data_IF_333463053898
#
_entry.id   IF_333463053898
#
_cell.length_a   1.000
_cell.length_b   1.000
_cell.length_c   1.000
_cell.angle_alpha   90.00
_cell.angle_beta   90.00
_cell.angle_gamma   90.00
#
_symmetry.space_group_name_H-M   'P 1'
#
loop_
_entity.id
_entity.type
_entity.pdbx_description
1 polymer ?
#
# COMPACT_ATOMS: atom_id res chain seq x y z
N UNK A 1 8.37 23.61 5.64
CA UNK A 1 9.17 21.99 6.69
C UNK A 1 7.57 21.07 6.54
N UNK A 2 6.36 21.27 6.59
CA UNK A 2 5.60 20.31 6.74
C UNK A 2 4.85 20.18 5.58
N UNK A 3 5.01 19.77 4.06
CA UNK A 3 4.66 19.30 3.11
C UNK A 3 5.45 17.81 3.07
N UNK A 4 6.32 17.43 3.51
CA UNK A 4 7.37 16.77 3.53
C UNK A 4 6.43 15.23 4.07
N UNK A 5 5.91 15.23 5.14
CA UNK A 5 5.13 14.06 5.83
C UNK A 5 4.19 13.63 4.77
N UNK A 6 3.27 13.36 3.91
CA UNK A 6 2.74 12.80 2.99
C UNK A 6 3.63 12.45 2.22
N UNK A 7 4.33 13.01 1.37
CA UNK A 7 5.45 12.55 0.88
C UNK A 7 6.52 11.33 0.86
N UNK A 8 6.84 11.64 2.82
CA UNK A 8 7.18 10.66 3.11
C UNK A 8 6.95 9.48 3.86
N UNK A 9 5.63 9.05 3.54
CA UNK A 9 5.28 7.88 4.07
C UNK A 9 4.99 7.07 2.70
N UNK A 10 4.45 7.95 1.47
CA UNK A 10 4.25 7.20 0.18
C UNK A 10 6.19 6.97 -0.14
N UNK A 11 6.97 7.73 -0.01
CA UNK A 11 8.26 7.74 -0.36
C UNK A 11 8.99 6.77 0.28
N UNK A 12 8.40 6.89 2.27
CA UNK A 12 9.25 5.43 2.55
C UNK A 12 8.57 3.96 2.15
N UNK A 13 7.56 3.56 1.45
CA UNK A 13 7.45 2.17 0.90
C UNK A 13 7.87 2.90 -0.68
N UNK A 14 8.23 3.55 -1.42
CA UNK A 14 8.74 3.19 -2.08
C UNK A 14 10.73 3.16 -1.90
N UNK A 15 10.79 4.12 -0.95
CA UNK A 15 12.38 3.63 -0.40
C UNK A 15 12.58 1.84 -0.44
N UNK A 16 11.58 1.45 0.76
CA UNK A 16 11.96 0.20 0.62
C UNK A 16 11.77 -0.60 -0.77
N UNK A 17 10.74 -0.23 -1.89
CA UNK A 17 11.05 -0.65 -3.27
C UNK A 17 12.22 -0.26 -3.98
N UNK A 18 13.13 1.00 -3.75
CA UNK A 18 13.93 1.02 -4.25
C UNK A 18 15.19 0.02 -3.62
N UNK A 19 15.40 0.07 -2.36
CA UNK A 19 16.28 -1.03 -1.58
C UNK A 19 16.42 -2.65 -2.51
N UNK A 20 15.03 -2.98 -2.91
CA UNK A 20 15.18 -4.48 -3.55
C UNK A 20 15.56 -4.14 -5.00
N UNK A 21 15.50 -2.67 -5.61
CA UNK A 21 15.71 -2.56 -7.17
C UNK A 21 17.10 -2.99 -8.00
N UNK A 22 18.32 -3.18 -7.16
CA UNK A 22 19.33 -3.65 -7.76
C UNK A 22 19.42 -4.66 -8.73
N UNK A 23 18.37 -5.73 -9.05
CA UNK A 23 18.35 -6.67 -9.79
C UNK A 23 17.29 -6.53 -10.00
N UNK A 24 17.22 -7.04 -11.59
CA UNK A 24 15.73 -7.64 -12.53
C UNK A 24 14.90 -6.63 -13.06
N UNK A 25 15.87 -6.13 -14.01
CA UNK A 25 14.61 -5.31 -15.29
C UNK A 25 14.31 -6.06 -15.98
N UNK A 26 13.35 -6.19 -16.63
CA UNK A 26 12.20 -6.70 -17.98
C UNK A 26 11.14 -7.69 -17.63
N UNK A 27 10.62 -7.40 -17.51
CA UNK A 27 9.33 -7.64 -18.64
C UNK A 27 8.08 -7.18 -19.00
N UNK A 28 7.36 -6.36 -20.34
CA UNK A 28 5.98 -6.56 -20.27
C UNK A 28 5.09 -8.17 -20.32
N UNK A 29 4.04 -7.67 -19.79
CA UNK A 29 2.38 -7.66 -20.91
C UNK A 29 1.50 -7.91 -20.06
N UNK A 30 0.50 -7.02 -20.90
CA UNK A 30 -0.77 -6.80 -20.66
C UNK A 30 -1.92 -8.05 -20.53
N UNK A 31 -3.26 -7.95 -19.77
CA UNK A 31 -4.27 -8.24 -19.99
C UNK A 31 -5.70 -7.28 -18.96
N UNK A 32 -6.28 -6.52 -19.47
CA UNK A 32 -7.74 -7.02 -19.81
C UNK A 32 -8.52 -7.40 -18.91
N UNK A 33 -9.82 -6.89 -19.33
CA UNK A 33 -10.71 -6.19 -18.12
C UNK A 33 -11.97 -7.51 -18.13
N UNK A 34 -12.54 -7.40 -17.08
CA UNK A 34 -14.50 -7.40 -16.85
C UNK A 34 -14.70 -7.11 -15.80
N UNK A 35 -15.48 -6.32 -16.35
CA UNK A 35 -16.55 -6.09 -15.02
C UNK A 35 -17.62 -7.32 -14.39
N UNK A 36 -17.30 -6.96 -12.95
CA UNK A 36 -19.01 -7.56 -12.62
C UNK A 36 -19.38 -6.97 -11.17
N UNK A 37 -20.61 -6.43 -11.36
CA UNK A 37 -21.34 -5.98 -10.62
C UNK A 37 -21.99 -6.80 -9.52
N UNK A 38 -21.67 -6.35 -7.89
CA UNK A 38 -22.63 -7.31 -6.52
C UNK A 38 -22.24 -6.30 -5.70
N UNK A 39 -23.83 -5.93 -5.00
CA UNK A 39 -24.10 -5.39 -3.73
C UNK A 39 -23.75 -5.94 -2.55
N UNK A 40 -23.99 -5.44 -1.31
CA UNK A 40 -24.60 -5.84 -0.04
C UNK A 40 -23.17 -6.79 0.82
N UNK A 41 -23.18 -5.80 1.73
CA UNK A 41 -23.48 -7.05 3.34
C UNK A 41 -22.19 -8.07 3.40
N UNK A 42 -20.79 -8.00 3.48
CA UNK A 42 -19.68 -8.48 3.88
C UNK A 42 -18.56 -7.27 3.69
N UNK A 43 -17.83 -6.93 4.31
CA UNK A 43 -16.63 -6.22 3.89
C UNK A 43 -15.42 -6.71 3.58
N UNK A 44 -16.27 -7.09 1.81
CA UNK A 44 -15.43 -7.48 0.85
C UNK A 44 -13.68 -7.24 0.80
N UNK A 45 -12.70 -7.60 1.27
CA UNK A 45 -11.14 -8.02 0.75
C UNK A 45 -11.38 -6.90 -0.03
N UNK A 46 -10.91 -5.45 -0.07
CA UNK A 46 -10.23 -4.91 -0.99
C UNK A 46 -9.24 -5.63 -1.60
N UNK A 47 -9.33 -6.13 -2.96
CA UNK A 47 -8.39 -6.46 -3.80
C UNK A 47 -7.55 -5.66 -4.46
N UNK A 48 -6.50 -6.15 -5.09
CA UNK A 48 -5.72 -5.30 -6.07
C UNK A 48 -6.24 -5.00 -6.98
N UNK A 49 -7.32 -5.02 -7.93
CA UNK A 49 -7.80 -5.16 -9.14
C UNK A 49 -8.63 -4.27 -8.51
N UNK A 50 -9.45 -4.14 -6.94
CA UNK A 50 -10.44 -3.12 -6.40
C UNK A 50 -9.55 -1.65 -6.14
N UNK A 51 -8.22 -1.70 -6.13
CA UNK A 51 -7.37 -0.33 -5.81
C UNK A 51 -7.22 -0.16 -6.99
N UNK A 52 -6.58 -0.47 -8.04
CA UNK A 52 -6.63 -0.26 -9.32
C UNK A 52 -7.70 0.41 -9.82
N UNK A 53 -9.22 -0.39 -10.00
CA UNK A 53 -10.18 0.53 -10.68
C UNK A 53 -10.56 1.75 -9.75
N UNK A 54 -10.04 1.44 -8.44
CA UNK A 54 -10.71 2.68 -7.75
C UNK A 54 -9.33 3.66 -8.01
N UNK A 55 -8.66 3.69 -8.72
CA UNK A 55 -7.07 4.93 -8.67
C UNK A 55 -7.97 5.37 -9.98
N UNK A 56 -7.89 4.09 -11.17
CA UNK A 56 -8.34 4.49 -12.29
C UNK A 56 -9.82 5.55 -12.45
N UNK A 57 -10.90 5.34 -11.46
CA UNK A 57 -11.83 5.78 -11.45
C UNK A 57 -11.63 7.22 -10.50
N UNK A 58 -11.02 7.35 -9.40
CA UNK A 58 -10.36 9.18 -9.30
C UNK A 58 -9.25 9.68 -10.53
N UNK A 59 -8.95 8.96 -11.29
CA UNK A 59 -7.86 9.71 -12.31
C UNK A 59 -9.11 10.16 -13.25
N UNK A 60 -9.99 9.15 -13.96
CA UNK A 60 -11.49 9.80 -14.58
C UNK A 60 -12.54 10.94 -13.91
N UNK A 61 -12.86 10.67 -12.91
CA UNK A 61 -14.11 11.17 -12.16
C UNK A 61 -13.76 12.30 -10.90
N UNK A 62 -12.17 11.94 -10.47
CA UNK A 62 -12.01 12.22 -8.78
C UNK A 62 -11.67 13.81 -8.56
N UNK A 63 -11.48 14.63 -10.03
CA UNK A 63 -11.57 16.22 -9.92
C UNK A 63 -13.36 16.46 -9.71
N UNK A 64 -13.96 15.66 -9.52
CA UNK A 64 -15.66 15.84 -9.39
C UNK A 64 -16.03 15.68 -7.95
N UNK A 65 -15.52 15.07 -7.24
CA UNK A 65 -15.61 14.01 -5.60
C UNK A 65 -15.33 15.14 -4.87
N UNK A 66 -16.43 15.01 -4.07
CA UNK A 66 -16.79 15.55 -2.94
C UNK A 66 -15.58 15.48 -1.93
N UNK A 67 -15.07 15.83 -0.86
CA UNK A 67 -14.00 15.82 0.10
C UNK A 67 -14.30 14.33 0.70
N UNK A 68 -15.58 14.47 1.15
CA UNK A 68 -16.28 12.90 1.59
C UNK A 68 -15.76 11.57 0.62
N UNK A 69 -16.42 11.62 -0.70
CA UNK A 69 -16.10 10.69 -1.56
C UNK A 69 -14.72 10.40 -1.77
N UNK A 70 -13.46 11.20 -1.50
CA UNK A 70 -12.38 11.02 -1.37
C UNK A 70 -11.93 10.47 -0.02
N UNK A 71 -12.30 10.86 0.96
CA UNK A 71 -12.12 10.29 1.99
C UNK A 71 -12.62 8.44 1.91
N UNK A 72 -13.99 8.66 1.46
CA UNK A 72 -13.93 7.15 1.83
C UNK A 72 -13.33 5.99 0.62
N UNK A 73 -12.88 6.78 -0.41
CA UNK A 73 -11.99 6.26 -1.71
C UNK A 73 -10.14 5.82 -1.01
N UNK A 74 -9.99 6.92 0.05
CA UNK A 74 -8.99 6.72 0.46
C UNK A 74 -8.94 5.81 1.46
N UNK A 75 -10.00 5.36 2.60
CA UNK A 75 -10.25 4.27 3.56
C UNK A 75 -10.28 3.37 2.86
N UNK A 76 -11.16 2.74 1.54
CA UNK A 76 -10.84 1.79 0.61
C UNK A 76 -9.57 1.42 0.32
N UNK A 77 -8.77 2.00 0.02
CA UNK A 77 -7.17 1.66 -0.79
C UNK A 77 -6.28 1.57 0.54
N UNK A 78 -6.73 2.36 1.86
CA UNK A 78 -6.01 1.98 2.94
C UNK A 78 -6.34 0.38 3.64
N UNK A 79 -7.71 -0.15 2.98
CA UNK A 79 -8.30 -1.09 3.76
C UNK A 79 -7.50 -2.25 2.60
N UNK A 80 -7.41 -1.72 1.27
CA UNK A 80 -6.38 -2.31 0.58
C UNK A 80 -5.09 -3.01 0.95
N UNK A 81 -4.13 -2.41 1.54
CA UNK A 81 -3.07 -2.27 1.64
C UNK A 81 -2.86 -2.63 3.11
N UNK A 82 -4.15 -3.02 3.95
CA UNK A 82 -3.54 -3.62 4.98
C UNK A 82 -3.21 -5.05 5.31
N UNK A 83 -3.60 -5.58 4.25
CA UNK A 83 -2.53 -7.32 4.38
C UNK A 83 -0.96 -7.04 4.08
N UNK A 84 -1.01 -6.39 3.18
CA UNK A 84 1.05 -5.64 3.63
C UNK A 84 1.50 -5.32 4.14
N UNK A 85 0.99 -4.30 4.88
CA UNK A 85 1.06 -3.95 6.37
C UNK A 85 1.29 -5.23 7.59
N UNK A 86 0.08 -5.91 7.48
CA UNK A 86 0.05 -7.25 8.91
C UNK A 86 1.60 -7.85 8.11
N UNK A 87 1.73 -8.53 6.92
CA UNK A 87 2.77 -9.05 6.60
C UNK A 87 4.12 -8.57 6.63
N UNK A 88 4.16 -7.25 6.52
CA UNK A 88 5.33 -6.43 7.29
C UNK A 88 6.19 -6.75 8.73
N UNK A 89 4.64 -6.19 9.45
CA UNK A 89 4.80 -6.24 10.82
C UNK A 89 5.12 -7.95 11.33
N UNK A 90 5.02 -9.25 10.44
CA UNK A 90 4.72 -10.03 11.01
C UNK A 90 6.47 -10.29 11.02
N UNK A 91 6.29 -10.02 9.71
CA UNK A 91 8.37 -10.14 9.38
C UNK A 91 9.67 -9.10 10.41
N UNK A 92 9.13 -8.06 10.93
CA UNK A 92 9.32 -7.43 11.20
C UNK A 92 10.00 -8.24 12.77
N UNK A 93 8.64 -8.42 13.51
CA UNK A 93 8.19 -9.41 14.88
C UNK A 93 9.30 -10.63 14.84
N UNK A 94 9.22 -11.20 14.25
CA UNK A 94 10.00 -12.40 13.76
C UNK A 94 11.65 -11.96 13.69
N UNK A 95 12.08 -10.77 12.75
CA UNK A 95 13.47 -10.80 12.66
C UNK A 95 13.70 -9.90 14.30
N UNK A 96 12.60 -9.19 14.99
CA UNK A 96 12.76 -9.28 16.45
C UNK A 96 13.22 -9.93 17.58
N UNK A 97 12.58 -11.23 16.95
CA UNK A 97 12.82 -12.45 18.09
C UNK A 97 14.62 -12.95 18.39
N UNK A 98 14.88 -13.02 18.99
CA UNK A 98 16.05 -13.86 19.21
C UNK A 98 15.99 -15.06 19.32
N UNK A 99 15.11 -15.90 19.49
CA UNK A 99 15.22 -16.82 18.94
C UNK A 99 15.03 -17.60 17.52
N UNK A 100 14.58 -16.46 17.28
CA UNK A 100 14.45 -16.69 15.63
C UNK A 100 15.81 -16.60 14.72
N UNK A 101 16.12 -15.80 15.61
CA UNK A 101 17.35 -15.30 14.81
C UNK A 101 18.64 -16.04 15.33
N UNK A 102 18.42 -16.94 16.65
CA UNK A 102 19.46 -18.06 16.75
C UNK A 102 19.36 -19.50 15.72
N UNK A 103 17.69 -19.39 15.25
CA UNK A 103 17.49 -20.48 14.72
C UNK A 103 18.48 -20.52 13.14
N UNK A 104 18.17 -19.33 12.98
CA UNK A 104 18.10 -18.41 11.62
C UNK A 104 19.74 -18.90 11.23
N UNK A 105 21.09 -18.57 12.19
CA UNK A 105 22.04 -18.85 12.12
C UNK A 105 22.40 -19.93 12.20
N UNK A 106 21.84 -21.11 13.27
CA UNK A 106 21.85 -22.50 13.05
C UNK A 106 21.38 -23.52 11.80
N UNK A 107 20.56 -22.70 10.61
CA UNK A 107 19.88 -23.06 9.79
C UNK A 107 19.75 -22.06 8.88
N UNK A 108 20.73 -21.75 7.38
CA UNK A 108 20.71 -20.95 6.69
C UNK A 108 19.97 -21.42 5.48
N UNK A 109 19.48 -22.66 5.40
CA UNK A 109 18.30 -22.96 4.66
C UNK A 109 16.78 -22.41 5.10
N UNK A 110 16.77 -22.41 6.46
CA UNK A 110 15.59 -21.94 6.65
C UNK A 110 15.60 -20.60 6.70
N UNK A 111 16.68 -20.00 7.06
CA UNK A 111 16.89 -18.50 6.68
C UNK A 111 16.85 -17.78 4.94
N UNK A 112 17.30 -19.25 4.00
CA UNK A 112 17.27 -18.87 2.62
C UNK A 112 15.60 -18.73 2.61
N UNK A 113 14.91 -19.42 3.18
CA UNK A 113 13.63 -20.32 2.89
C UNK A 113 12.52 -18.67 3.04
N UNK A 114 13.07 -18.34 4.27
CA UNK A 114 12.41 -17.35 4.71
C UNK A 114 12.01 -15.61 3.83
N UNK A 115 13.31 -15.52 3.52
CA UNK A 115 13.77 -14.50 2.50
C UNK A 115 13.11 -15.11 1.25
N UNK A 116 12.85 -15.80 0.46
CA UNK A 116 12.47 -15.89 -0.28
C UNK A 116 10.89 -15.95 -0.36
N UNK A 117 10.25 -16.34 0.98
CA UNK A 117 8.53 -16.23 1.21
C UNK A 117 8.50 -14.73 1.31
N UNK A 118 9.67 -13.61 2.06
CA UNK A 118 9.79 -12.37 1.85
C UNK A 118 9.27 -11.72 0.75
N UNK A 119 10.25 -11.92 -0.20
CA UNK A 119 10.38 -11.48 -1.58
C UNK A 119 9.38 -11.84 -2.45
N UNK A 120 8.67 -12.61 -2.33
CA UNK A 120 7.62 -13.33 -3.20
C UNK A 120 6.65 -12.26 -2.30
N UNK A 121 6.47 -12.15 -1.49
CA UNK A 121 5.18 -10.86 -0.56
C UNK A 121 5.62 -10.08 -1.23
N UNK A 122 6.44 -9.22 -1.09
CA UNK A 122 7.09 -8.36 -1.54
C UNK A 122 6.80 -8.09 -3.29
N UNK A 123 7.08 -9.00 -3.93
CA UNK A 123 6.63 -8.71 -5.60
C UNK A 123 5.18 -8.92 -5.56
N UNK A 124 3.97 -9.63 -4.86
CA UNK A 124 2.86 -9.42 -4.77
C UNK A 124 2.12 -8.19 -4.43
N UNK A 125 3.00 -7.52 -3.91
CA UNK A 125 2.82 -5.64 -3.41
C UNK A 125 3.15 -4.53 -4.32
N UNK A 126 4.47 -5.53 -5.29
CA UNK A 126 4.82 -4.21 -6.10
C UNK A 126 4.16 -3.79 -7.04
N UNK A 127 3.06 -4.25 -7.76
CA UNK A 127 2.09 -3.27 -8.26
C UNK A 127 1.03 -1.57 -7.42
N UNK A 128 1.25 -2.30 -5.91
CA UNK A 128 0.90 -0.88 -4.92
C UNK A 128 1.29 0.10 -5.27
N UNK A 129 3.30 0.08 -5.12
CA UNK A 129 3.32 1.36 -5.34
C UNK A 129 2.37 2.61 -6.82
N UNK A 130 2.61 1.84 -7.80
CA UNK A 130 2.05 2.29 -8.98
C UNK A 130 0.85 2.93 -8.55
N UNK A 131 -0.21 1.82 -8.05
CA UNK A 131 -1.94 2.19 -7.80
C UNK A 131 -2.05 3.32 -6.88
N UNK A 132 -0.89 3.33 -6.16
CA UNK A 132 -0.96 4.55 -4.84
C UNK A 132 -0.70 5.90 -5.45
N UNK A 133 0.65 5.72 -6.64
CA UNK A 133 1.26 7.03 -7.60
C UNK A 133 0.09 7.59 -7.88
N UNK A 134 -0.73 6.73 -8.92
CA UNK A 134 -1.69 7.13 -9.48
C UNK A 134 -3.03 7.73 -8.66
N UNK A 135 -3.19 7.02 -7.53
CA UNK A 135 -4.59 7.48 -6.76
C UNK A 135 -3.75 9.22 -6.19
N UNK A 136 -2.81 8.99 -5.87
CA UNK A 136 -2.06 10.47 -5.15
C UNK A 136 -2.09 11.30 -6.47
N UNK A 137 -1.71 10.92 -7.59
CA UNK A 137 -2.06 11.81 -8.41
C UNK A 137 -2.83 12.65 -8.63
N UNK A 138 -4.23 11.87 -8.52
CA UNK A 138 -5.29 12.36 -9.45
C UNK A 138 -5.69 12.99 -7.73
N UNK A 139 -5.71 12.64 -6.63
CA UNK A 139 -6.30 13.92 -5.56
C UNK A 139 -5.56 15.02 -5.77
N UNK A 140 -4.22 14.84 -5.92
CA UNK A 140 -3.32 16.34 -6.25
C UNK A 140 -4.05 17.20 -7.69
N UNK A 141 -4.09 16.18 -8.45
CA UNK A 141 -5.01 16.87 -9.61
C UNK A 141 -6.51 17.83 -9.03
N UNK A 142 -7.32 17.19 -8.04
CA UNK A 142 -8.09 18.00 -7.36
C UNK A 142 -8.09 18.74 -6.79
N UNK A 143 -9.24 19.69 -6.13
CA UNK A 143 -9.48 20.68 -4.95
C UNK A 143 -9.72 19.79 -3.41
N UNK A 144 -10.86 18.78 -3.90
CA UNK A 144 -11.50 18.48 -2.56
C UNK A 144 -10.46 17.15 -2.49
N UNK A 145 -9.65 16.61 -3.14
CA UNK A 145 -8.76 15.96 -3.17
C UNK A 145 -7.08 16.10 -2.11
N UNK A 146 -6.87 17.99 -2.94
CA UNK A 146 -5.75 18.14 -1.94
C UNK A 146 -5.96 18.83 -0.88
N UNK A 147 -7.39 19.28 -0.35
CA UNK A 147 -8.31 19.33 0.99
C UNK A 147 -7.65 17.87 1.69
N UNK A 148 -8.19 16.80 1.61
CA UNK A 148 -8.03 15.40 2.29
C UNK A 148 -6.54 15.48 2.82
N UNK A 149 -5.54 15.83 1.58
CA UNK A 149 -4.45 15.26 1.72
C UNK A 149 -3.78 16.42 3.18
N UNK A 150 -4.31 17.98 2.88
CA UNK A 150 -3.99 18.67 4.07
C UNK A 150 -4.94 17.98 5.40
N UNK A 151 -5.33 16.94 5.29
CA UNK A 151 -6.86 16.91 6.35
C UNK A 151 -6.20 16.09 7.64
N UNK A 152 -5.00 16.60 8.24
CA UNK A 152 -4.01 15.72 9.66
C UNK A 152 -5.34 14.55 10.43
N UNK A 153 -6.26 14.97 10.49
CA UNK A 153 -6.95 14.75 11.91
C UNK A 153 -7.57 13.28 11.54
N UNK A 154 -7.91 13.09 9.97
CA UNK A 154 -8.18 12.73 8.64
C UNK A 154 -7.10 11.38 8.66
N UNK A 155 -6.14 11.72 8.49
CA UNK A 155 -4.87 10.99 8.25
C UNK A 155 -4.81 10.10 9.61
N UNK A 156 -4.55 10.58 10.42
CA UNK A 156 -3.98 10.46 11.88
C UNK A 156 -5.27 9.28 12.15
N UNK A 157 -6.25 9.60 11.73
CA UNK A 157 -7.63 8.95 11.82
C UNK A 157 -7.65 7.89 11.60
N UNK A 158 -6.68 7.46 10.30
CA UNK A 158 -7.03 6.15 9.21
C UNK A 158 -5.88 5.33 9.99
N UNK A 159 -4.28 5.62 10.08
CA UNK A 159 -3.49 5.39 10.41
C UNK A 159 -3.49 4.70 11.72
N UNK A 160 -4.47 5.21 12.65
CA UNK A 160 -5.09 4.57 14.10
C UNK A 160 -5.94 3.65 13.92
N UNK A 161 -7.11 3.66 12.74
CA UNK A 161 -7.94 2.47 12.02
C UNK A 161 -7.28 1.54 11.49
N UNK A 162 -6.28 1.36 10.78
CA UNK A 162 -5.40 0.47 10.00
C UNK A 162 -4.36 0.12 10.96
N UNK A 163 -3.97 0.53 12.32
CA UNK A 163 -2.90 -0.08 12.82
C UNK A 163 -1.85 0.36 11.89
N UNK A 164 -1.37 1.50 11.36
CA UNK A 164 -0.41 1.62 10.59
C UNK A 164 0.67 2.09 11.73
N UNK A 165 1.93 2.16 11.92
CA UNK A 165 3.08 3.06 12.14
C UNK A 165 3.21 3.54 12.06
N UNK A 166 3.04 5.13 13.00
CA UNK A 166 3.36 6.28 12.98
C UNK A 166 4.70 6.82 12.52
N UNK A 167 5.85 6.20 12.58
CA UNK A 167 6.81 6.19 11.96
C UNK A 167 7.57 4.89 10.62
N UNK A 168 8.00 5.65 9.47
CA UNK A 168 8.43 4.62 8.64
C UNK A 168 8.94 3.59 9.30
N UNK A 169 9.26 2.46 8.79
CA UNK A 169 9.95 1.13 9.00
C UNK A 169 11.43 1.03 8.68
#
# INVERSE_FOLDING_TARGET
MKKLFFMMTIAAVAMCFAACKNEAASDEQKAEASVENVSAGTVKAVTMDDMKALAEKAQKEGANWSVEQWKDATRQMMAGMKPMFDALKELQKKAEDKDFQAKMKENPAEATKMLGDLNNKLKEYAPLEGIMKEFSAAAEASEAGKKLSDDKEFMESLMKEYDLPDKPF
#
